data_IF_594587037772
#
_entry.id   IF_594587037772
#
_cell.length_a   1.000
_cell.length_b   1.000
_cell.length_c   1.000
_cell.angle_alpha   90.00
_cell.angle_beta   90.00
_cell.angle_gamma   90.00
#
_symmetry.space_group_name_H-M   'P 1'
#
loop_
_entity.id
_entity.type
_entity.pdbx_description
1 polymer ?
#
# COMPACT_ATOMS: atom_id res chain seq x y z
N UNK A 1 28.05 2.23 -6.55
CA UNK A 1 26.78 2.16 -5.84
C UNK A 1 25.59 1.16 -5.68
N UNK A 2 25.11 0.53 -4.58
CA UNK A 2 24.32 -0.48 -5.02
C UNK A 2 22.88 0.57 -4.66
N UNK A 3 21.99 0.25 -6.11
CA UNK A 3 20.56 0.57 -5.95
C UNK A 3 20.15 -0.01 -5.24
N UNK A 4 19.53 0.57 -4.07
CA UNK A 4 18.99 -0.14 -3.05
C UNK A 4 17.43 -0.55 -3.36
N UNK A 5 17.07 -1.85 -3.81
CA UNK A 5 15.97 -2.33 -4.35
C UNK A 5 15.39 -1.08 -4.24
N UNK A 6 14.09 -0.97 -4.79
CA UNK A 6 12.76 0.15 -4.44
C UNK A 6 12.17 -0.75 -3.09
N UNK A 7 11.47 -0.24 -1.88
CA UNK A 7 11.01 -0.91 -1.17
C UNK A 7 9.33 -1.86 -1.79
N UNK A 8 9.74 -3.36 -1.14
CA UNK A 8 8.54 -3.60 -1.73
C UNK A 8 7.07 -2.95 -1.55
N UNK A 9 6.97 -2.07 -0.47
CA UNK A 9 5.88 -1.33 -0.57
C UNK A 9 5.11 -0.76 -1.21
N UNK A 10 6.14 -0.23 -2.21
CA UNK A 10 5.32 0.30 -4.00
C UNK A 10 4.62 -0.81 -4.51
N UNK A 11 4.60 -2.11 -4.34
CA UNK A 11 4.27 -3.20 -4.88
C UNK A 11 2.66 -3.93 -3.97
N UNK A 12 2.71 -3.32 -2.85
CA UNK A 12 2.18 -3.60 -1.76
C UNK A 12 0.29 -2.94 -2.14
N UNK A 13 0.77 -1.52 -3.16
CA UNK A 13 -0.90 -0.94 -3.25
C UNK A 13 -0.97 -1.23 -4.39
N UNK A 14 -1.54 -1.89 -4.92
CA UNK A 14 -2.59 -2.23 -5.99
C UNK A 14 -2.92 -0.87 -6.43
N UNK A 15 -3.27 -0.78 -7.50
CA UNK A 15 -3.70 0.85 -8.32
C UNK A 15 -5.10 1.11 -7.35
N UNK A 16 -6.33 0.66 -7.27
CA UNK A 16 -7.24 0.57 -6.11
C UNK A 16 -6.87 1.54 -4.71
N UNK A 17 -5.92 0.63 -3.71
CA UNK A 17 -5.57 0.51 -2.74
C UNK A 17 -4.36 2.45 -2.59
N UNK A 18 -3.99 2.76 -3.44
CA UNK A 18 -3.16 4.08 -3.79
C UNK A 18 -4.49 5.18 -4.40
N UNK A 19 -5.40 5.06 -4.69
CA UNK A 19 -6.23 6.13 -5.50
C UNK A 19 -7.24 6.02 -4.01
N UNK A 20 -7.34 4.99 -3.32
CA UNK A 20 -8.45 5.14 -1.73
C UNK A 20 -7.27 5.71 -0.82
N UNK A 21 -6.49 5.65 -0.69
CA UNK A 21 -5.12 6.30 0.02
C UNK A 21 -5.05 7.57 -0.56
N UNK A 22 -4.84 7.93 -1.54
CA UNK A 22 -4.88 9.70 -1.96
C UNK A 22 -6.17 10.77 -1.89
N UNK A 23 -7.15 9.45 -1.51
CA UNK A 23 -8.47 10.36 -1.38
C UNK A 23 -8.82 11.20 -0.39
N UNK A 24 -8.41 12.84 -0.14
CA UNK A 24 -8.16 13.33 0.72
C UNK A 24 -9.40 13.67 1.29
N UNK A 25 -10.29 13.35 0.34
CA UNK A 25 -11.93 13.94 0.55
C UNK A 25 -12.41 13.23 1.78
N UNK A 26 -12.19 11.81 1.53
CA UNK A 26 -12.62 10.57 2.74
C UNK A 26 -14.27 10.14 2.39
N UNK A 27 -14.86 11.18 1.30
CA UNK A 27 -16.37 11.22 0.76
C UNK A 27 -16.26 11.36 -0.83
N UNK A 28 -16.97 10.11 -1.71
CA UNK A 28 -16.77 10.41 -2.72
C UNK A 28 -15.88 10.08 -3.90
N UNK A 29 -15.21 9.13 -3.64
CA UNK A 29 -14.38 8.66 -4.61
C UNK A 29 -15.02 7.63 -5.47
N UNK A 30 -14.79 8.05 -6.82
CA UNK A 30 -15.43 6.73 -7.71
C UNK A 30 -13.94 6.34 -8.56
N UNK A 31 -13.96 4.89 -8.68
CA UNK A 31 -12.68 3.83 -9.58
C UNK A 31 -13.38 4.05 -10.89
N UNK A 32 -12.87 4.10 -12.10
CA UNK A 32 -13.23 4.09 -13.59
C UNK A 32 -12.20 2.80 -13.79
N UNK A 33 -12.97 2.25 -14.56
CA UNK A 33 -12.06 0.97 -15.25
C UNK A 33 -12.07 0.52 -16.43
N UNK A 34 -10.70 0.33 -16.84
CA UNK A 34 -10.82 0.26 -18.69
C UNK A 34 -12.50 -0.62 -19.04
N UNK A 35 -13.19 -0.56 -18.71
CA UNK A 35 -14.10 -1.44 -19.23
C UNK A 35 -15.44 -0.53 -19.33
N UNK A 36 -15.17 0.81 -18.23
CA UNK A 36 -16.09 1.58 -18.53
C UNK A 36 -17.48 1.14 -17.04
N UNK A 37 -16.45 0.50 -16.55
CA UNK A 37 -17.42 0.34 -14.89
C UNK A 37 -17.03 1.03 -14.34
N UNK A 38 -17.31 1.68 -13.27
CA UNK A 38 -17.19 2.89 -12.33
C UNK A 38 -17.86 1.96 -10.86
N UNK A 39 -16.77 2.23 -9.97
CA UNK A 39 -17.11 1.63 -8.19
C UNK A 39 -17.15 2.48 -7.52
N UNK A 40 -18.09 3.46 -6.80
CA UNK A 40 -18.08 4.01 -5.41
C UNK A 40 -17.48 3.68 -4.51
N UNK A 41 -16.69 4.08 -3.76
CA UNK A 41 -15.92 3.84 -3.16
C UNK A 41 -16.54 3.76 -1.60
N UNK A 42 -17.06 2.74 -1.11
CA UNK A 42 -18.07 3.23 0.05
C UNK A 42 -16.64 3.00 1.50
N UNK A 43 -17.43 3.34 2.79
CA UNK A 43 -16.88 3.69 3.75
C UNK A 43 -16.49 2.11 4.11
N UNK A 44 -17.34 0.80 3.57
CA UNK A 44 -16.84 -0.29 3.61
C UNK A 44 -15.62 -1.57 2.98
N UNK A 45 -15.73 -0.57 1.83
CA UNK A 45 -14.54 -0.47 0.61
C UNK A 45 -13.67 -0.12 1.23
N UNK A 46 -13.57 1.29 1.64
CA UNK A 46 -12.63 1.59 1.67
C UNK A 46 -11.94 0.79 3.37
N UNK A 47 -12.28 0.62 4.43
CA UNK A 47 -12.32 -0.32 5.60
C UNK A 47 -11.51 -1.87 4.71
N UNK A 48 -12.23 -2.81 3.76
CA UNK A 48 -11.30 -3.57 3.43
C UNK A 48 -10.39 -3.44 2.94
N UNK A 49 -10.48 -2.46 2.20
CA UNK A 49 -8.66 -1.82 0.96
C UNK A 49 -7.75 -1.54 2.32
N UNK A 50 -8.07 -0.80 3.56
CA UNK A 50 -6.89 -0.46 4.60
C UNK A 50 -6.63 -1.99 5.57
N UNK A 51 -7.87 -2.86 5.50
CA UNK A 51 -7.53 -4.07 6.41
C UNK A 51 -6.26 -4.93 5.21
N UNK A 52 -6.67 -5.21 4.22
CA UNK A 52 -5.72 -5.24 3.25
C UNK A 52 -4.70 -5.11 3.16
N UNK A 53 -4.07 -3.63 3.22
CA UNK A 53 -2.88 -2.97 3.01
C UNK A 53 -2.37 -3.74 4.50
N UNK A 54 -2.82 -3.60 6.06
CA UNK A 54 -2.04 -3.59 6.82
C UNK A 54 -2.04 -4.93 6.73
N UNK A 55 -2.65 -6.11 7.08
CA UNK A 55 -2.53 -7.68 6.62
C UNK A 55 -1.18 -7.81 5.69
N UNK A 56 -0.84 -7.04 4.09
CA UNK A 56 0.17 -7.16 3.74
C UNK A 56 1.53 -6.45 4.23
N UNK A 57 1.28 -5.41 5.14
CA UNK A 57 2.74 -4.64 5.82
C UNK A 57 2.84 -5.94 6.52
N UNK A 58 1.64 -5.87 7.58
CA UNK A 58 2.33 -6.86 9.34
C UNK A 58 2.72 -8.58 8.51
N UNK A 59 2.46 -8.63 7.30
CA UNK A 59 3.41 -10.12 6.95
C UNK A 59 4.77 -9.98 6.03
N UNK A 60 4.52 -8.39 5.61
CA UNK A 60 5.61 -8.33 4.29
C UNK A 60 6.89 -7.56 5.22
N UNK A 61 6.53 -6.84 5.62
CA UNK A 61 7.67 -5.86 6.64
C UNK A 61 8.38 -5.82 7.40
N UNK A 62 7.93 -6.54 8.72
CA UNK A 62 9.15 -7.89 9.31
C UNK A 62 10.44 -8.05 8.48
N UNK A 63 10.19 -9.19 7.51
CA UNK A 63 11.49 -9.67 6.59
C UNK A 63 12.15 -8.33 6.06
N UNK A 64 11.71 -7.31 5.54
CA UNK A 64 12.27 -6.28 4.58
C UNK A 64 12.69 -5.60 5.48
N UNK A 65 12.33 -5.09 7.02
CA UNK A 65 12.95 -4.56 8.07
C UNK A 65 13.99 -5.27 8.53
N UNK A 66 13.89 -6.66 8.71
CA UNK A 66 15.57 -7.07 9.28
C UNK A 66 16.96 -7.29 7.92
N UNK A 67 15.89 -7.26 6.67
CA UNK A 67 17.30 -7.40 6.02
C UNK A 67 17.50 -6.13 6.01
N UNK A 68 16.97 -4.85 6.05
CA UNK A 68 17.80 -3.32 5.84
C UNK A 68 18.69 -3.03 7.72
N UNK A 69 18.38 -4.18 8.53
CA UNK A 69 19.02 -3.66 9.65
C UNK A 69 20.46 -5.01 9.22
N UNK A 70 20.33 -5.75 8.94
CA UNK A 70 21.59 -6.23 8.37
C UNK A 70 22.08 -6.48 7.69
N UNK A 71 21.65 -5.28 6.46
CA UNK A 71 23.01 -4.77 5.54
C UNK A 71 23.56 -3.07 6.03
N UNK A 72 22.88 -2.63 7.55
CA UNK A 72 23.31 -1.72 7.69
C UNK A 72 22.66 -0.27 7.39
N UNK A 73 21.75 -0.62 6.49
CA UNK A 73 20.78 0.41 6.06
C UNK A 73 19.82 1.20 6.81
N UNK A 74 19.30 0.54 8.31
CA UNK A 74 18.98 0.83 9.04
C UNK A 74 19.75 0.62 10.58
N UNK A 75 19.77 1.97 11.42
CA UNK A 75 19.89 1.19 12.55
C UNK A 75 19.02 1.10 14.07
N UNK A 76 18.75 -0.29 14.27
CA UNK A 76 17.97 -0.01 15.31
C UNK A 76 18.41 0.67 16.86
N UNK A 77 18.41 1.51 17.45
CA UNK A 77 19.04 2.01 18.75
C UNK A 77 18.30 1.27 19.84
#
# INVERSE_FOLDING_TARGET
>A
MAKAPVPQLYMTLIQKAHAILCDASRAGLCLYYPGGDVEQVTPQVRASVHAAITTGLERDWPPYIQGLIDRGAIQTN
#
